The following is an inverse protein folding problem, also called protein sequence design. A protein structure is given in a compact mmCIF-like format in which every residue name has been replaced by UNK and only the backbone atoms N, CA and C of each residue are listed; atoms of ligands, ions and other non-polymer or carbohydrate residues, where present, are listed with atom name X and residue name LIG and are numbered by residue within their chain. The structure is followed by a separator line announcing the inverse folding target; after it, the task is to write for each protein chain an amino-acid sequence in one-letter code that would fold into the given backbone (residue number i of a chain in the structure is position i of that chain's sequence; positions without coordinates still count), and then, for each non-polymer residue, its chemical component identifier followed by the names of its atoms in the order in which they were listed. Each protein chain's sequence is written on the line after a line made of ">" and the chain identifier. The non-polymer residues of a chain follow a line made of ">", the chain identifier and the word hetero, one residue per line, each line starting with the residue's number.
data_IF_952071269624
#
_entry.id   IF_952071269624
#
_cell.length_a   1.000
_cell.length_b   1.000
_cell.length_c   1.000
_cell.angle_alpha   90.00
_cell.angle_beta   90.00
_cell.angle_gamma   90.00
#
_symmetry.space_group_name_H-M   'P 1'
#
loop_
_entity.id
_entity.type
_entity.pdbx_description
1 polymer ?
#
# COMPACT_ATOMS: atom_id res chain seq x y z
N UNK A 1 -32.25 14.53 -4.69
CA UNK A 1 -31.07 14.66 -4.59
C UNK A 1 -30.59 14.86 -5.79
N UNK A 2 -29.67 15.78 -6.01
CA UNK A 2 -29.15 16.71 -7.17
C UNK A 2 -28.23 16.23 -7.65
N UNK A 3 -28.18 14.63 -7.99
CA UNK A 3 -27.19 14.15 -9.24
C UNK A 3 -25.99 13.44 -8.09
N UNK A 4 -25.85 14.13 -6.90
CA UNK A 4 -24.59 14.03 -6.51
C UNK A 4 -24.30 12.62 -5.40
N UNK A 5 -23.19 12.05 -5.55
CA UNK A 5 -22.52 11.09 -4.71
C UNK A 5 -22.01 11.90 -3.40
N UNK A 6 -22.44 11.13 -2.22
CA UNK A 6 -21.37 11.13 -1.58
C UNK A 6 -21.04 10.06 -0.47
N UNK A 7 -19.93 9.81 0.67
CA UNK A 7 -19.32 8.76 1.10
C UNK A 7 -19.16 9.86 2.58
N UNK A 8 -19.66 9.31 4.37
CA UNK A 8 -19.51 9.52 5.15
C UNK A 8 -18.49 8.69 5.85
N UNK A 9 -17.61 9.89 6.68
CA UNK A 9 -16.46 9.37 7.40
C UNK A 9 -16.92 9.78 8.97
N UNK A 10 -17.37 9.14 9.62
CA UNK A 10 -17.99 9.38 11.24
C UNK A 10 -16.57 10.04 11.90
N UNK A 11 -15.62 8.80 11.63
CA UNK A 11 -13.99 9.05 12.80
C UNK A 11 -13.73 10.30 12.39
N UNK A 12 -13.94 10.90 11.41
CA UNK A 12 -13.09 12.16 11.21
C UNK A 12 -14.46 13.69 11.16
N UNK A 13 -15.90 12.92 11.24
CA UNK A 13 -16.35 14.21 11.32
C UNK A 13 -16.50 14.78 9.63
N UNK A 14 -16.33 13.76 8.65
CA UNK A 14 -16.36 14.73 7.42
C UNK A 14 -17.08 13.23 6.38
N UNK A 15 -17.52 14.19 5.54
CA UNK A 15 -18.79 13.88 4.21
C UNK A 15 -17.23 14.37 2.69
N UNK A 16 -17.13 13.35 2.20
CA UNK A 16 -16.41 13.17 0.53
C UNK A 16 -17.80 13.24 -0.17
N UNK A 17 -17.76 14.38 -0.96
CA UNK A 17 -18.95 14.92 -1.84
C UNK A 17 -18.37 15.13 -3.62
N UNK A 18 -19.03 14.30 -4.62
CA UNK A 18 -18.98 14.08 -6.02
C UNK A 18 -20.18 14.83 -5.79
N UNK A 19 -20.10 16.42 -7.01
CA UNK A 19 -21.03 16.85 -7.57
C UNK A 19 -20.68 18.52 -8.69
N UNK A 20 -21.97 19.15 -8.58
CA UNK A 20 -21.51 20.88 -9.46
C UNK A 20 -21.02 21.83 -8.47
N UNK A 21 -20.28 23.04 -8.86
CA UNK A 21 -20.50 24.25 -8.45
C UNK A 21 -21.03 24.48 -7.53
N UNK A 22 -22.62 24.34 -7.79
CA UNK A 22 -23.72 25.08 -7.24
C UNK A 22 -23.79 24.39 -5.60
N UNK A 23 -23.67 22.82 -5.82
CA UNK A 23 -23.64 22.10 -4.90
C UNK A 23 -22.48 22.20 -3.32
N UNK A 24 -21.28 22.40 -4.26
CA UNK A 24 -20.26 22.97 -3.59
C UNK A 24 -20.41 24.41 -2.61
N UNK A 25 -20.98 25.12 -3.52
CA UNK A 25 -21.77 26.40 -2.78
C UNK A 25 -22.57 26.41 -1.63
N UNK A 26 -23.57 25.30 -2.05
CA UNK A 26 -24.80 25.24 -1.11
C UNK A 26 -24.50 24.71 0.03
N UNK A 27 -22.95 23.69 0.10
CA UNK A 27 -22.64 22.75 0.79
C UNK A 27 -21.52 24.03 2.06
N UNK A 28 -20.94 24.79 1.50
CA UNK A 28 -20.10 25.50 1.41
C UNK A 28 -20.80 27.05 2.66
N UNK A 29 -22.49 26.99 2.14
CA UNK A 29 -22.99 27.94 3.35
C UNK A 29 -23.96 27.34 4.30
N UNK A 30 -23.74 25.89 4.84
CA UNK A 30 -24.16 25.63 5.91
C UNK A 30 -23.48 25.68 6.87
N UNK A 31 -24.22 26.42 8.12
CA UNK A 31 -23.80 26.39 9.31
C UNK A 31 -22.81 25.10 10.24
N UNK A 32 -23.27 23.97 9.75
CA UNK A 32 -22.79 22.96 10.09
C UNK A 32 -21.07 22.67 9.47
N UNK A 33 -20.80 22.75 8.47
CA UNK A 33 -19.98 22.59 7.58
C UNK A 33 -18.58 24.06 7.67
N UNK A 34 -17.87 23.59 8.78
CA UNK A 34 -16.55 24.41 9.09
C UNK A 34 -15.83 24.54 7.79
N UNK A 35 -15.62 23.93 7.26
CA UNK A 35 -14.47 23.67 5.84
C UNK A 35 -14.53 22.48 4.86
N UNK A 36 -14.54 23.26 3.37
CA UNK A 36 -14.50 22.84 2.58
C UNK A 36 -13.20 22.49 1.77
N UNK A 37 -12.97 21.52 0.89
CA UNK A 37 -11.42 21.03 0.81
C UNK A 37 -11.82 20.51 -0.65
N UNK A 38 -10.81 20.63 -1.38
CA UNK A 38 -10.94 20.26 -2.95
C UNK A 38 -10.11 18.91 -2.62
N UNK A 39 -10.78 17.68 -2.91
CA UNK A 39 -10.00 15.79 -3.25
C UNK A 39 -8.85 15.90 -4.38
N UNK A 40 -8.03 16.85 -4.52
CA UNK A 40 -7.14 17.06 -6.09
C UNK A 40 -6.29 15.71 -5.62
N UNK A 41 -6.21 14.90 -6.64
CA UNK A 41 -5.19 13.95 -6.65
C UNK A 41 -3.90 14.27 -6.48
N UNK A 42 -2.65 13.77 -5.69
CA UNK A 42 -1.34 13.91 -5.25
C UNK A 42 -0.40 12.80 -6.01
N UNK A 43 0.04 13.87 -6.49
CA UNK A 43 1.47 12.70 -6.81
C UNK A 43 2.57 12.36 -5.62
N UNK A 44 2.61 10.92 -5.51
CA UNK A 44 3.72 10.46 -4.73
C UNK A 44 5.17 11.37 -5.83
N UNK A 45 6.17 11.64 -5.38
CA UNK A 45 7.22 12.05 -6.11
C UNK A 45 8.73 11.33 -5.54
N UNK A 46 8.46 10.04 -5.94
CA UNK A 46 9.64 8.88 -5.34
C UNK A 46 10.25 9.31 -5.65
N UNK A 47 12.20 9.62 -5.19
CA UNK A 47 13.30 9.89 -5.66
C UNK A 47 13.88 9.16 -6.61
N UNK A 48 14.31 9.50 -7.47
CA UNK A 48 14.87 8.83 -8.56
C UNK A 48 16.27 7.88 -8.23
N UNK A 49 15.83 6.45 -8.85
CA UNK A 49 16.82 5.51 -8.34
C UNK A 49 18.28 5.88 -8.17
N UNK A 50 18.53 6.78 -7.13
CA UNK A 50 20.47 6.25 -7.25
C UNK A 50 20.85 5.03 -7.18
N UNK A 51 21.84 4.61 -8.20
CA UNK A 51 22.13 3.84 -8.43
C UNK A 51 23.03 3.39 -7.25
N UNK A 52 22.30 2.28 -6.25
CA UNK A 52 22.80 1.56 -5.21
C UNK A 52 23.69 1.46 -4.88
N UNK A 53 24.87 2.33 -3.96
CA UNK A 53 25.94 1.56 -3.85
C UNK A 53 25.71 0.35 -3.20
N UNK A 54 26.27 -1.14 -3.57
CA UNK A 54 26.08 -2.11 -3.24
C UNK A 54 26.99 -2.22 -2.08
N UNK A 55 26.35 -1.31 -0.81
CA UNK A 55 27.27 -2.04 0.46
C UNK A 55 26.86 -3.56 0.50
N UNK A 56 28.04 -4.58 0.55
CA UNK A 56 28.24 -6.26 1.03
C UNK A 56 27.27 -5.99 1.93
N UNK A 57 26.06 -7.32 1.72
CA UNK A 57 25.30 -7.70 2.38
C UNK A 57 25.79 -8.72 3.74
N UNK A 58 26.12 -8.88 4.67
CA UNK A 58 26.89 -9.34 5.54
C UNK A 58 25.52 -10.75 5.80
N UNK A 59 25.68 -11.88 5.71
CA UNK A 59 25.03 -12.63 5.69
C UNK A 59 23.82 -13.13 5.23
N UNK A 60 23.52 -12.47 4.14
CA UNK A 60 22.65 -12.50 2.93
C UNK A 60 21.48 -11.40 4.15
N UNK A 61 21.77 -10.71 4.93
CA UNK A 61 20.91 -9.42 5.39
C UNK A 61 21.84 -7.98 5.03
N UNK A 62 20.03 -7.72 4.34
CA UNK A 62 20.57 -6.20 3.66
C UNK A 62 20.80 -4.98 4.77
N UNK A 63 21.98 -4.18 3.97
CA UNK A 63 22.53 -3.50 5.11
C UNK A 63 21.92 -2.24 5.52
N UNK A 64 20.60 -2.04 5.15
CA UNK A 64 19.48 -1.18 6.10
C UNK A 64 19.02 -1.70 7.18
N UNK A 65 18.68 -3.09 6.57
CA UNK A 65 18.12 -3.59 7.97
C UNK A 65 19.09 -4.12 9.10
N UNK A 66 20.62 -4.39 8.64
CA UNK A 66 21.58 -3.94 9.62
C UNK A 66 21.85 -3.50 10.58
N UNK A 67 21.71 -1.82 9.65
CA UNK A 67 21.77 -1.04 10.21
C UNK A 67 20.80 -0.22 11.29
N UNK A 68 19.96 -0.65 11.01
CA UNK A 68 18.40 -0.03 12.41
C UNK A 68 18.64 -1.47 13.61
N UNK A 69 19.53 -2.46 12.88
CA UNK A 69 19.68 -3.15 14.25
C UNK A 69 19.16 -4.34 14.40
N UNK A 70 18.21 -4.61 13.35
CA UNK A 70 17.15 -5.59 13.38
C UNK A 70 17.45 -7.06 13.95
N UNK A 71 18.69 -7.46 13.15
CA UNK A 71 19.75 -9.12 13.96
C UNK A 71 19.65 -8.86 15.39
N UNK A 72 20.13 -8.18 16.16
CA UNK A 72 19.72 -8.10 17.21
C UNK A 72 18.52 -8.49 17.87
N UNK A 73 17.57 -8.17 17.52
CA UNK A 73 16.37 -8.22 17.93
C UNK A 73 15.90 -9.55 17.54
N UNK A 74 16.42 -10.20 16.28
CA UNK A 74 15.94 -11.60 15.66
C UNK A 74 16.78 -12.55 16.48
N UNK A 75 17.73 -12.30 16.97
CA UNK A 75 19.18 -13.13 18.31
C UNK A 75 18.11 -13.37 19.41
N UNK A 76 17.11 -12.51 19.83
CA UNK A 76 16.49 -12.94 21.21
C UNK A 76 14.98 -13.87 20.46
N UNK A 77 14.32 -14.11 19.16
CA UNK A 77 13.72 -15.03 18.77
C UNK A 77 12.46 -14.30 18.18
N UNK A 78 12.91 -12.45 18.19
CA UNK A 78 11.15 -11.81 17.80
C UNK A 78 12.11 -11.20 16.06
N UNK A 79 10.85 -12.15 15.20
CA UNK A 79 11.14 -11.75 13.92
C UNK A 79 9.73 -11.07 13.26
N UNK A 80 8.87 -10.92 14.51
CA UNK A 80 7.83 -10.53 13.97
C UNK A 80 6.23 -11.84 13.79
N UNK A 81 6.63 -12.53 14.31
CA UNK A 81 5.47 -13.48 14.55
C UNK A 81 4.29 -13.30 15.32
N UNK A 82 3.17 -13.57 14.69
CA UNK A 82 1.87 -13.50 15.18
C UNK A 82 1.23 -11.99 14.70
N UNK A 83 2.25 -11.09 14.25
CA UNK A 83 1.87 -9.86 13.15
C UNK A 83 1.33 -9.84 12.26
N UNK A 84 0.27 -9.22 11.86
CA UNK A 84 -0.26 -8.89 10.76
C UNK A 84 0.01 -7.63 10.42
N UNK A 85 1.16 -7.00 8.85
CA UNK A 85 0.97 -5.82 8.79
C UNK A 85 0.18 -5.30 7.63
N UNK A 86 -0.20 -4.27 8.03
CA UNK A 86 -1.04 -3.73 6.24
C UNK A 86 -0.69 -2.82 5.92
N UNK A 87 -0.32 -2.68 4.55
CA UNK A 87 0.12 -2.12 3.31
C UNK A 87 -1.17 -1.11 2.88
N UNK A 88 -0.64 0.26 2.44
CA UNK A 88 -1.75 1.03 1.67
C UNK A 88 -0.53 1.51 0.62
N UNK A 89 -0.58 1.28 -0.49
CA UNK A 89 0.66 1.52 -1.81
C UNK A 89 -0.17 1.45 -3.02
N UNK A 90 0.86 1.32 -4.41
CA UNK A 90 0.55 1.18 -5.73
C UNK A 90 0.17 0.01 -5.63
N UNK A 91 -0.09 -0.85 -5.20
CA UNK A 91 -0.09 -2.59 -5.22
C UNK A 91 0.66 -3.65 -4.46
N UNK A 92 0.61 -4.98 -5.07
CA UNK A 92 1.78 -5.41 -4.28
C UNK A 92 1.74 -6.95 -5.50
N UNK A 93 3.51 -7.32 -5.06
CA UNK A 93 3.63 -8.88 -6.23
C UNK A 93 3.18 -9.58 -5.08
N UNK A 94 2.64 -10.26 -4.57
CA UNK A 94 2.68 -11.20 -3.84
C UNK A 94 2.60 -12.29 -4.24
N UNK A 95 3.62 -12.37 -5.62
CA UNK A 95 4.13 -13.92 -6.08
C UNK A 95 5.51 -13.62 -5.71
N UNK A 96 5.95 -12.32 -5.65
CA UNK A 96 7.17 -12.23 -5.18
C UNK A 96 8.05 -13.03 -4.44
N UNK A 97 8.95 -13.99 -4.65
CA UNK A 97 10.06 -15.21 -4.18
C UNK A 97 9.62 -14.49 -2.74
N UNK A 98 10.36 -12.89 -2.52
CA UNK A 98 10.35 -12.41 -0.56
C UNK A 98 9.13 -11.98 -0.50
N UNK A 99 7.89 -12.10 -1.06
CA UNK A 99 6.52 -11.46 -0.07
C UNK A 99 5.89 -12.93 0.11
N UNK A 100 5.87 -13.90 -1.07
CA UNK A 100 4.64 -14.92 -0.97
C UNK A 100 4.84 -15.44 0.07
N UNK A 101 5.91 -15.94 0.75
CA UNK A 101 5.76 -16.61 1.86
C UNK A 101 4.96 -16.30 2.98
N UNK A 102 5.11 -14.77 3.32
CA UNK A 102 4.40 -13.90 4.80
C UNK A 102 3.27 -13.43 4.03
N UNK A 103 2.31 -13.35 3.04
CA UNK A 103 1.30 -13.19 2.59
C UNK A 103 0.05 -13.74 3.35
N UNK A 104 -0.16 -13.06 3.85
CA UNK A 104 -1.53 -13.93 4.69
C UNK A 104 -2.39 -14.80 4.08
N UNK A 105 -2.92 -14.08 2.81
CA UNK A 105 -3.89 -14.58 2.00
C UNK A 105 -3.26 -16.28 1.56
N UNK A 106 -1.54 -16.64 1.66
CA UNK A 106 -1.59 -17.78 1.34
C UNK A 106 -0.78 -18.81 2.01
N UNK A 107 -2.05 -19.66 1.15
CA UNK A 107 -2.14 -21.06 2.25
C UNK A 107 -1.45 -22.42 1.88
N UNK A 108 -0.09 -21.86 1.66
CA UNK A 108 1.03 -23.12 0.87
C UNK A 108 0.71 -23.80 -0.17
N UNK A 109 -0.38 -24.17 -0.88
CA UNK A 109 -0.95 -24.19 -1.93
C UNK A 109 -2.46 -23.97 -2.90
N UNK A 110 -2.67 -22.55 -2.23
CA UNK A 110 -3.51 -22.05 -2.82
C UNK A 110 -3.32 -20.06 -2.67
N UNK A 111 -4.00 -19.44 -3.07
CA UNK A 111 -4.33 -18.15 -2.28
C UNK A 111 -5.47 -18.13 -2.12
N UNK A 112 -6.07 -17.34 -1.00
CA UNK A 112 -7.46 -16.78 -0.68
C UNK A 112 -6.92 -15.37 -0.21
N UNK A 113 -7.47 -14.66 -1.33
CA UNK A 113 -7.63 -13.05 -1.27
C UNK A 113 -8.30 -12.19 -0.07
N UNK A 114 -9.97 -12.87 0.27
CA UNK A 114 -10.31 -12.44 0.97
C UNK A 114 -9.96 -11.87 2.29
N UNK A 115 -10.47 -10.61 2.69
CA UNK A 115 -10.01 -10.17 4.10
C UNK A 115 -8.14 -9.75 4.00
N UNK A 116 -7.58 -10.17 2.82
CA UNK A 116 -6.27 -10.12 2.55
C UNK A 116 -5.57 -8.88 1.81
N UNK A 117 -6.37 -8.78 1.36
CA UNK A 117 -6.43 -7.68 -0.29
C UNK A 117 -7.85 -7.03 -0.85
N UNK A 118 -7.29 -5.94 -0.91
CA UNK A 118 -8.30 -4.96 -1.37
C UNK A 118 -7.79 -4.01 -2.28
N UNK A 119 -8.53 -3.76 -3.32
CA UNK A 119 -8.40 -2.87 -4.55
C UNK A 119 -8.99 -1.25 -4.62
N UNK A 120 -8.93 -0.43 -4.19
CA UNK A 120 -9.59 0.90 -4.03
C UNK A 120 -9.67 1.58 -5.12
N UNK A 121 -9.08 1.23 -6.21
CA UNK A 121 -8.73 1.76 -7.80
C UNK A 121 -9.92 1.11 -8.41
N UNK A 122 -10.94 2.64 -8.95
CA UNK A 122 -12.68 2.09 -9.44
C UNK A 122 -12.44 2.24 -10.63
N UNK A 123 -11.64 3.04 -10.83
CA UNK A 123 -11.72 4.15 -12.32
C UNK A 123 -10.35 4.43 -12.66
N UNK A 124 -9.90 4.68 -13.47
CA UNK A 124 -8.96 6.22 -14.39
C UNK A 124 -8.91 6.96 -13.81
N UNK A 125 -7.72 6.88 -13.30
CA UNK A 125 -7.27 8.80 -12.61
C UNK A 125 -6.75 9.66 -13.80
N UNK A 126 -7.31 10.64 -14.26
CA UNK A 126 -7.11 11.34 -15.32
C UNK A 126 -5.47 11.91 -15.22
N UNK A 127 -5.00 12.03 -14.35
CA UNK A 127 -3.62 12.30 -14.03
C UNK A 127 -2.61 10.91 -14.21
N UNK A 128 -2.95 9.82 -14.41
CA UNK A 128 -2.31 8.64 -14.77
C UNK A 128 -2.31 8.40 -16.23
N UNK A 129 -1.06 7.43 -16.98
CA UNK A 129 -1.57 6.89 -18.40
C UNK A 129 -2.62 6.26 -18.65
N UNK A 130 -3.59 6.13 -19.55
CA UNK A 130 -4.75 5.33 -19.90
C UNK A 130 -4.43 3.46 -19.76
N UNK A 131 -5.18 3.11 -19.50
CA UNK A 131 -5.41 1.73 -19.16
C UNK A 131 -3.82 0.82 -17.99
N UNK A 132 -4.92 1.29 -16.89
CA UNK A 132 -3.95 0.88 -15.76
C UNK A 132 -3.59 -0.79 -16.14
N UNK A 133 -2.26 -1.38 -15.86
CA UNK A 133 -2.11 -2.96 -15.99
C UNK A 133 -2.68 -3.80 -14.73
N UNK A 134 -3.29 -3.31 -14.04
CA UNK A 134 -3.79 -4.05 -12.97
C UNK A 134 -4.89 -3.98 -13.14
N UNK A 135 -5.70 -3.51 -13.99
CA UNK A 135 -7.06 -2.89 -14.09
C UNK A 135 -7.83 -2.43 -13.32
N UNK A 136 -8.96 -2.43 -12.75
CA UNK A 136 -9.88 -1.79 -11.77
C UNK A 136 -10.54 -2.53 -11.06
N UNK A 137 -10.79 -2.52 -9.35
CA UNK A 137 -11.38 -3.58 -8.54
C UNK A 137 -10.24 -5.19 -8.93
N UNK A 138 -9.44 -5.11 -8.95
CA UNK A 138 -8.64 -6.26 -8.77
C UNK A 138 -9.02 -7.14 -7.76
N UNK A 139 -9.29 -8.94 -7.97
CA UNK A 139 -9.88 -9.48 -7.37
C UNK A 139 -8.03 -10.25 -6.30
N UNK A 140 -7.08 -9.83 -6.61
CA UNK A 140 -5.78 -10.42 -6.15
C UNK A 140 -4.96 -9.03 -6.19
N UNK A 141 -4.33 -8.98 -5.23
CA UNK A 141 -3.23 -8.40 -5.93
C UNK A 141 -2.35 -7.91 -6.76
N UNK A 142 -1.94 -7.06 -7.21
CA UNK A 142 -1.82 -6.52 -8.42
C UNK A 142 -0.39 -5.08 -8.16
N UNK A 143 0.93 -4.98 -8.49
CA UNK A 143 1.53 -3.79 -8.21
C UNK A 143 1.28 -2.58 -9.45
N UNK A 144 0.73 -1.69 -9.91
CA UNK A 144 1.16 -1.33 -11.20
C UNK A 144 2.38 0.09 -11.25
N UNK A 145 3.05 0.07 -10.01
CA UNK A 145 4.02 0.78 -10.34
C UNK A 145 5.61 0.22 -9.64
N UNK A 146 5.12 -0.81 -8.81
CA UNK A 146 6.26 -1.77 -8.11
C UNK A 146 6.96 -0.82 -6.51
N UNK A 147 6.24 0.22 -6.68
CA UNK A 147 6.86 0.83 -4.97
C UNK A 147 6.09 -0.31 -3.85
N UNK A 148 4.72 -0.14 -4.03
CA UNK A 148 4.37 -0.88 -2.77
C UNK A 148 5.44 -2.56 -2.58
N UNK A 149 5.31 -3.02 -3.75
CA UNK A 149 5.62 -4.37 -3.37
C UNK A 149 7.69 -4.23 -3.13
N UNK A 150 7.91 -2.62 -3.20
CA UNK A 150 9.27 -2.45 -2.70
C UNK A 150 9.17 -2.35 -1.67
N UNK A 151 8.58 -1.19 -1.19
CA UNK A 151 7.80 -1.04 0.71
C UNK A 151 7.75 -2.34 1.48
N UNK A 152 6.67 -3.06 1.17
CA UNK A 152 6.16 -4.39 1.46
C UNK A 152 7.53 -5.47 1.99
N UNK A 153 8.60 -5.90 0.90
CA UNK A 153 9.93 -5.97 1.24
C UNK A 153 10.62 -5.80 2.11
N UNK A 154 10.76 -4.45 2.24
CA UNK A 154 11.75 -3.85 3.16
C UNK A 154 10.83 -3.84 4.73
N UNK A 155 9.26 -4.09 4.58
CA UNK A 155 8.75 -4.68 6.15
C UNK A 155 9.05 -6.05 6.57
N UNK A 156 8.77 -6.87 5.55
CA UNK A 156 8.71 -8.30 5.88
C UNK A 156 9.29 -8.79 5.03
N UNK A 157 10.19 -8.67 3.88
CA UNK A 157 10.37 -9.85 2.77
C UNK A 157 11.46 -10.32 2.88
N UNK A 158 11.96 -11.66 2.96
CA UNK A 158 12.79 -12.68 3.52
C UNK A 158 12.70 -14.04 2.08
N UNK A 159 13.63 -14.13 1.32
CA UNK A 159 13.88 -15.50 1.28
C UNK A 159 14.51 -16.72 1.70
N UNK A 160 14.79 -18.34 0.89
CA UNK A 160 15.32 -19.02 1.88
C UNK A 160 16.79 -18.75 2.60
N UNK A 161 17.60 -17.32 1.72
CA UNK A 161 19.04 -17.11 2.02
C UNK A 161 19.43 -15.59 2.12
N UNK A 162 18.05 -14.71 2.24
CA UNK A 162 18.12 -13.44 2.51
C UNK A 162 16.86 -12.86 3.68
N UNK A 163 17.42 -12.16 4.41
CA UNK A 163 16.24 -11.16 5.34
C UNK A 163 16.57 -9.93 4.60
N UNK A 164 15.52 -9.77 3.62
CA UNK A 164 15.24 -7.82 2.91
C UNK A 164 14.33 -7.49 3.96
N UNK A 165 13.75 -7.63 5.07
CA UNK A 165 12.54 -6.96 5.67
C UNK A 165 13.04 -6.86 7.30
N UNK A 166 12.34 -5.68 7.62
CA UNK A 166 12.73 -5.90 9.77
C UNK A 166 12.26 -6.83 10.20
N UNK A 167 10.76 -7.46 9.57
CA UNK A 167 9.64 -8.31 10.68
C UNK A 167 9.67 -10.13 9.42
N UNK A 168 11.07 -10.27 9.23
CA UNK A 168 10.47 -11.46 8.21
C UNK A 168 9.88 -12.85 8.83
N UNK A 169 9.42 -12.79 9.90
CA UNK A 169 8.42 -14.06 10.52
C UNK A 169 6.67 -12.73 10.88
N UNK A 170 6.84 -11.86 10.41
CA UNK A 170 5.27 -10.88 10.40
C UNK A 170 4.40 -11.86 8.86
N UNK A 171 3.03 -11.70 8.70
CA UNK A 171 2.13 -11.91 7.92
C UNK A 171 1.77 -10.34 7.50
N UNK A 172 1.39 -10.04 5.84
CA UNK A 172 1.28 -8.94 5.55
C UNK A 172 -0.53 -9.33 5.10
N UNK A 173 -0.95 -8.17 5.05
CA UNK A 173 -2.06 -7.70 3.95
C UNK A 173 -1.99 -6.52 2.95
N UNK A 174 -2.62 -6.62 2.08
CA UNK A 174 -2.43 -5.44 0.88
C UNK A 174 -3.63 -4.63 0.90
N UNK A 175 -3.60 -3.05 0.60
CA UNK A 175 -4.36 -2.40 -0.28
C UNK A 175 -4.14 -1.74 -1.62
N UNK A 176 -4.47 -1.49 -2.88
CA UNK A 176 -3.56 -0.43 -4.12
C UNK A 176 -5.06 0.67 -3.83
N UNK A 177 -4.47 1.55 -3.14
CA UNK A 177 -4.70 2.74 -3.12
C UNK A 177 -3.99 4.36 -4.11
N UNK A 178 -3.15 3.74 -4.44
CA UNK A 178 -2.16 4.84 -5.32
C UNK A 178 -2.21 3.91 -6.71
N UNK A 179 -3.00 4.79 -7.50
CA UNK A 179 -2.81 4.25 -8.87
C UNK A 179 -1.77 5.49 -10.02
N UNK A 180 -0.16 4.11 -9.67
CA UNK A 180 0.87 4.40 -10.61
C UNK A 180 1.34 5.55 -10.04
N UNK A 181 1.62 5.58 -8.57
CA UNK A 181 1.53 6.98 -7.44
C UNK A 181 1.57 7.83 -7.63
N UNK A 182 -0.13 7.92 -8.04
CA UNK A 182 -1.34 9.04 -7.87
C UNK A 182 -2.05 8.64 -6.73
#
# INVERSE_FOLDING_TARGET
>A
ARGATYRAYWVTNMLWVRGDRALVQTLAARPEVSNVYANTAQRVALPAPTRAVQRATTEGIEWNVAFVGAPAVWAKGITGQGAVIGGQDTGYDWQHEALKAQYRGWGGRAADHDYSWHDAIHADNPNTSPGNPCGFNAPAPCDDDGHGTHTMGTMVGATATRNLGMAPGARWIGCRNMEQGW
#
